data_IF_265061786399
#
_entry.id   IF_265061786399
#
_cell.length_a   1.000
_cell.length_b   1.000
_cell.length_c   1.000
_cell.angle_alpha   90.00
_cell.angle_beta   90.00
_cell.angle_gamma   90.00
#
_symmetry.space_group_name_H-M   'P 1'
#
loop_
_entity.id
_entity.type
_entity.pdbx_description
1 polymer ?
#
# COMPACT_ATOMS: atom_id res chain seq x y z
N UNK A 1 -11.31 46.59 2.25
CA UNK A 1 -11.89 45.54 2.54
C UNK A 1 -11.85 44.28 1.56
N UNK A 2 -11.09 44.17 0.37
CA UNK A 2 -10.70 43.28 -1.35
C UNK A 2 -9.72 42.05 -0.33
N UNK A 3 -8.74 42.74 0.29
CA UNK A 3 -7.66 41.97 0.95
C UNK A 3 -7.71 41.44 1.92
N UNK A 4 -8.53 41.87 2.85
CA UNK A 4 -9.01 40.82 3.85
C UNK A 4 -10.08 39.97 3.81
N UNK A 5 -10.83 39.62 2.42
CA UNK A 5 -11.50 39.03 1.67
C UNK A 5 -10.81 37.68 1.42
N UNK A 6 -9.64 38.04 0.51
CA UNK A 6 -8.42 37.23 -0.33
C UNK A 6 -7.67 36.62 0.94
N UNK A 7 -7.30 36.68 2.11
CA UNK A 7 -6.79 36.13 3.16
C UNK A 7 -7.97 35.01 3.76
N UNK A 8 -8.91 35.19 3.94
CA UNK A 8 -10.29 34.75 4.77
C UNK A 8 -10.34 33.51 3.48
N UNK A 9 -10.37 33.56 1.98
CA UNK A 9 -10.27 32.79 0.81
C UNK A 9 -9.24 31.42 0.99
N UNK A 10 -7.76 32.04 0.99
CA UNK A 10 -6.89 31.51 1.21
C UNK A 10 -6.86 30.19 2.45
N UNK A 11 -7.20 31.22 3.39
CA UNK A 11 -7.34 30.28 4.76
C UNK A 11 -8.04 28.97 4.45
N UNK A 12 -9.31 29.58 4.10
CA UNK A 12 -10.28 28.47 3.82
C UNK A 12 -9.94 27.42 2.61
N UNK A 13 -9.28 27.87 1.50
CA UNK A 13 -9.00 26.74 0.52
C UNK A 13 -7.49 25.35 0.94
N UNK A 14 -6.42 26.64 2.42
CA UNK A 14 -5.90 25.88 2.90
C UNK A 14 -6.66 24.53 3.67
N UNK A 15 -6.99 25.00 4.74
CA UNK A 15 -8.06 24.30 5.43
C UNK A 15 -8.86 22.79 4.42
N UNK A 16 -9.61 23.15 3.80
CA UNK A 16 -9.87 22.48 2.54
C UNK A 16 -8.56 21.45 2.26
N UNK A 17 -7.70 21.43 1.85
CA UNK A 17 -6.50 20.60 1.48
C UNK A 17 -6.22 20.13 2.59
N UNK A 18 -5.86 20.03 3.62
CA UNK A 18 -5.49 19.99 5.07
C UNK A 18 -6.42 18.90 5.47
N UNK A 19 -7.66 18.98 5.13
CA UNK A 19 -8.79 18.05 5.36
C UNK A 19 -9.06 16.84 4.54
N UNK A 20 -8.56 17.51 3.29
CA UNK A 20 -8.40 16.15 2.18
C UNK A 20 -7.69 15.23 2.21
N UNK A 21 -6.38 15.68 2.82
CA UNK A 21 -4.91 15.06 2.72
C UNK A 21 -4.81 14.56 3.96
N UNK A 22 -5.60 14.83 4.94
CA UNK A 22 -5.92 13.53 6.66
C UNK A 22 -6.85 12.65 5.78
N UNK A 23 -8.11 13.01 5.38
CA UNK A 23 -8.94 12.13 5.02
C UNK A 23 -8.20 10.88 3.92
N UNK A 24 -7.15 10.97 2.89
CA UNK A 24 -6.38 10.40 2.16
C UNK A 24 -5.74 9.38 3.27
N UNK A 25 -5.52 10.06 3.92
CA UNK A 25 -3.96 9.28 5.00
C UNK A 25 -5.02 8.35 5.52
N UNK A 26 -5.58 8.45 5.93
CA UNK A 26 -6.62 7.84 7.26
C UNK A 26 -7.48 6.46 6.30
N UNK A 27 -8.21 6.84 4.62
CA UNK A 27 -8.82 6.02 4.25
C UNK A 27 -7.37 4.68 3.57
N UNK A 28 -6.11 5.45 3.49
CA UNK A 28 -5.16 4.51 2.64
C UNK A 28 -4.73 3.55 3.82
N UNK A 29 -4.61 3.88 5.04
CA UNK A 29 -4.33 3.49 6.21
C UNK A 29 -5.28 1.81 6.48
N UNK A 30 -6.39 2.67 6.33
CA UNK A 30 -7.42 1.73 6.73
C UNK A 30 -8.00 0.27 5.00
N UNK A 31 -7.60 1.16 3.90
CA UNK A 31 -7.38 0.14 3.01
C UNK A 31 -6.42 -1.19 3.20
N UNK A 32 -5.25 -0.10 3.48
CA UNK A 32 -3.95 -1.34 3.78
C UNK A 32 -3.98 -2.23 4.93
N UNK A 33 -4.87 -2.10 6.24
CA UNK A 33 -4.96 -3.02 6.85
C UNK A 33 -6.22 -4.05 6.97
N UNK A 34 -7.15 -3.60 6.00
CA UNK A 34 -8.59 -4.48 5.85
C UNK A 34 -7.90 -5.41 4.34
N UNK A 35 -6.84 -5.01 3.67
CA UNK A 35 -6.22 -5.94 3.13
C UNK A 35 -5.50 -7.13 3.59
N UNK A 36 -5.02 -6.72 4.74
CA UNK A 36 -3.69 -7.50 5.21
C UNK A 36 -4.62 -8.34 6.34
N UNK A 37 -6.17 -8.30 6.76
CA UNK A 37 -6.68 -9.01 7.51
C UNK A 37 -7.29 -9.61 6.85
N UNK A 38 -7.97 -9.47 5.25
CA UNK A 38 -8.42 -10.39 4.71
C UNK A 38 -7.52 -11.28 3.84
N UNK A 39 -6.43 -11.25 3.88
CA UNK A 39 -5.37 -12.09 3.32
C UNK A 39 -4.83 -12.99 4.97
N UNK A 40 -4.92 -12.42 6.12
CA UNK A 40 -4.58 -13.47 7.18
C UNK A 40 -5.62 -14.63 7.15
N UNK A 41 -7.18 -13.77 6.95
CA UNK A 41 -8.35 -14.66 7.07
C UNK A 41 -8.75 -15.65 6.52
N UNK A 42 -8.62 -15.41 5.20
CA UNK A 42 -7.93 -16.62 3.99
C UNK A 42 -7.20 -17.24 4.16
N UNK A 43 -5.82 -16.95 4.08
CA UNK A 43 -5.20 -17.91 4.27
C UNK A 43 -5.02 -19.15 5.82
N UNK A 44 -5.50 -18.32 7.11
CA UNK A 44 -5.02 -18.77 7.94
C UNK A 44 -3.59 -18.11 8.76
N UNK A 45 -2.83 -17.43 7.36
CA UNK A 45 -1.80 -16.94 8.21
C UNK A 45 -1.56 -15.79 9.15
N UNK A 46 0.13 -15.22 8.65
CA UNK A 46 0.36 -14.02 9.33
C UNK A 46 1.19 -12.88 7.90
N UNK A 47 -0.03 -12.43 7.73
CA UNK A 47 0.99 -11.35 6.47
C UNK A 47 1.96 -10.90 6.69
N UNK A 48 2.30 -9.95 7.43
CA UNK A 48 3.64 -9.77 8.23
C UNK A 48 4.42 -10.58 8.08
N UNK A 49 4.85 -11.86 8.36
CA UNK A 49 5.87 -12.72 8.18
C UNK A 49 5.94 -13.27 6.42
N UNK A 50 4.88 -12.80 5.75
CA UNK A 50 5.10 -13.18 4.03
C UNK A 50 6.21 -13.30 3.40
N UNK A 51 6.75 -12.17 3.46
CA UNK A 51 8.47 -11.91 2.95
C UNK A 51 9.50 -12.65 3.35
N UNK A 52 9.38 -12.48 4.81
CA UNK A 52 10.81 -13.50 5.63
C UNK A 52 10.61 -15.08 5.00
N UNK A 53 9.57 -15.40 5.11
CA UNK A 53 8.94 -16.56 4.46
C UNK A 53 9.49 -16.89 3.30
N UNK A 54 8.68 -16.37 2.62
CA UNK A 54 9.30 -16.51 0.74
C UNK A 54 10.65 -16.07 0.68
N UNK A 55 11.55 -15.58 1.60
CA UNK A 55 12.99 -15.58 1.40
C UNK A 55 13.76 -16.54 1.81
N UNK A 56 13.54 -17.01 2.81
CA UNK A 56 13.90 -17.95 3.86
C UNK A 56 13.45 -19.50 2.85
N UNK A 57 12.97 -19.45 2.08
CA UNK A 57 12.22 -20.61 1.58
C UNK A 57 12.80 -21.12 -0.25
N UNK A 58 13.41 -19.58 -0.68
CA UNK A 58 14.11 -19.29 -2.06
C UNK A 58 13.36 -19.26 -3.06
N UNK A 59 11.97 -18.52 -2.76
CA UNK A 59 11.13 -18.70 -3.35
C UNK A 59 11.58 -17.70 -4.59
N UNK A 60 12.02 -16.27 -3.91
CA UNK A 60 12.98 -15.31 -4.90
C UNK A 60 13.85 -15.55 -6.07
N UNK A 61 14.91 -16.72 -5.38
CA UNK A 61 15.68 -16.86 -6.61
C UNK A 61 15.14 -17.80 -7.95
N UNK A 62 14.07 -18.44 -7.74
CA UNK A 62 12.99 -19.00 -8.97
C UNK A 62 12.18 -17.80 -9.64
N UNK A 63 11.28 -17.02 -9.19
CA UNK A 63 9.98 -16.35 -9.08
C UNK A 63 10.41 -15.14 -9.27
N UNK A 64 9.69 -14.39 -9.89
CA UNK A 64 9.16 -12.64 -10.06
C UNK A 64 8.21 -12.87 -8.81
N UNK A 65 8.35 -11.96 -7.76
CA UNK A 65 7.30 -11.57 -7.10
C UNK A 65 7.58 -9.91 -6.42
N UNK A 66 6.24 -9.44 -7.37
CA UNK A 66 5.97 -7.54 -6.37
C UNK A 66 6.15 -7.19 -5.00
N UNK A 67 6.97 -6.34 -4.75
CA UNK A 67 7.60 -6.36 -3.36
C UNK A 67 8.09 -7.12 -2.26
N UNK A 68 9.07 -8.54 -2.98
CA UNK A 68 9.74 -9.01 -2.46
C UNK A 68 11.20 -8.44 -3.32
N UNK A 69 12.46 -8.10 -1.98
CA UNK A 69 13.35 -7.46 -2.76
C UNK A 69 14.04 -8.60 -3.32
N UNK A 70 14.62 -8.74 -4.62
CA UNK A 70 15.60 -9.61 -5.27
C UNK A 70 14.76 -10.64 -5.86
N UNK A 71 13.57 -10.81 -5.76
CA UNK A 71 12.52 -12.05 -6.10
C UNK A 71 12.36 -11.27 -8.04
N UNK A 72 13.41 -11.58 -8.93
CA UNK A 72 13.95 -11.94 -10.17
C UNK A 72 14.16 -12.89 -11.20
N UNK A 73 13.77 -13.58 -10.80
CA UNK A 73 13.82 -15.54 -11.01
C UNK A 73 12.56 -15.16 -12.22
N UNK A 74 13.41 -15.79 -13.81
CA UNK A 74 12.40 -16.52 -14.12
C UNK A 74 12.95 -18.00 -15.00
N UNK A 75 12.90 -18.94 -13.99
CA UNK A 75 13.18 -20.46 -14.44
C UNK A 75 11.13 -20.60 -13.37
N UNK A 76 11.06 -19.98 -12.85
CA UNK A 76 9.09 -20.45 -12.05
C UNK A 76 8.80 -19.27 -12.91
N UNK A 77 7.34 -19.49 -12.51
CA UNK A 77 6.02 -18.14 -13.04
C UNK A 77 6.53 -17.64 -12.35
N UNK A 78 5.70 -16.53 -12.75
CA UNK A 78 5.28 -14.98 -11.86
C UNK A 78 4.47 -15.52 -10.88
N UNK A 79 4.88 -14.85 -9.59
CA UNK A 79 3.84 -15.01 -8.04
C UNK A 79 3.06 -14.05 -7.58
N UNK A 80 3.73 -13.07 -8.21
CA UNK A 80 2.30 -11.59 -8.33
C UNK A 80 1.22 -12.03 -9.20
N UNK A 81 0.09 -11.16 -8.80
CA UNK A 81 -1.58 -12.23 -9.45
C UNK A 81 -1.61 -11.44 -10.59
N UNK A 82 -0.67 -10.97 -11.19
CA UNK A 82 -0.64 -10.82 -12.08
C UNK A 82 -0.62 -12.11 -13.36
N UNK A 83 -1.68 -12.83 -13.14
CA UNK A 83 -2.22 -13.53 -14.28
C UNK A 83 -2.89 -12.94 -15.46
N UNK A 84 -2.20 -11.70 -16.27
CA UNK A 84 -2.60 -11.18 -17.61
C UNK A 84 -2.07 -12.36 -18.97
#
# INVERSE_FOLDING_TARGET
>A
MRFTLSKAVIGAAVIVVLVAALAGILLYFEQSRRVEQKADNATGGVGARAIPIMMANGCAGCHTITGVPGAKGLVGPRLDASLA
#
